data_IF_077766692960
#
_entry.id   IF_077766692960
#
_cell.length_a   1.000
_cell.length_b   1.000
_cell.length_c   1.000
_cell.angle_alpha   90.00
_cell.angle_beta   90.00
_cell.angle_gamma   90.00
#
_symmetry.space_group_name_H-M   'P 1'
#
loop_
_entity.id
_entity.type
_entity.pdbx_description
1 polymer ?
#
# COMPACT_ATOMS: atom_id res chain seq x y z
N UNK A 1 -21.26 11.81 -7.06
CA UNK A 1 -19.56 11.88 -6.53
C UNK A 1 -19.17 12.77 -6.97
N UNK A 2 -18.44 13.44 -6.03
CA UNK A 2 -17.85 14.61 -6.83
C UNK A 2 -16.19 14.16 -7.51
N UNK A 3 -15.60 14.80 -8.82
CA UNK A 3 -14.48 14.48 -9.49
C UNK A 3 -13.24 14.74 -8.74
N UNK A 4 -12.29 13.45 -8.88
CA UNK A 4 -10.88 13.60 -7.89
C UNK A 4 -10.35 13.42 -9.40
N UNK A 5 -9.15 14.36 -9.13
CA UNK A 5 -7.47 14.22 -10.18
C UNK A 5 -6.67 13.82 -9.75
N UNK A 6 -6.02 11.85 -9.96
CA UNK A 6 -4.87 11.08 -10.18
C UNK A 6 -3.92 11.88 -10.30
N UNK A 7 -2.95 12.06 -9.95
CA UNK A 7 -1.75 12.90 -10.63
C UNK A 7 -1.00 11.32 -10.45
N UNK A 8 0.27 10.55 -11.95
CA UNK A 8 0.53 9.43 -11.68
C UNK A 8 2.11 10.10 -12.53
N UNK A 9 3.07 10.24 -11.45
CA UNK A 9 4.33 10.34 -11.74
C UNK A 9 5.37 9.15 -12.60
N UNK A 10 5.92 8.80 -13.13
CA UNK A 10 7.06 7.73 -13.66
C UNK A 10 8.66 8.11 -13.40
N UNK A 11 8.96 7.87 -11.99
CA UNK A 11 10.28 8.03 -11.51
C UNK A 11 11.18 7.76 -12.90
N UNK A 12 10.73 6.68 -13.31
CA UNK A 12 11.78 6.03 -14.25
C UNK A 12 11.55 6.11 -15.82
N UNK A 13 10.59 6.97 -16.03
CA UNK A 13 10.34 6.47 -17.12
C UNK A 13 9.16 5.77 -17.81
N UNK A 14 8.94 4.79 -17.51
CA UNK A 14 8.42 3.65 -17.26
C UNK A 14 7.08 3.23 -16.92
N UNK A 15 5.82 2.79 -17.67
CA UNK A 15 4.33 2.42 -17.70
C UNK A 15 4.28 1.27 -16.48
N UNK A 16 5.35 0.57 -17.24
CA UNK A 16 5.78 -0.91 -16.31
C UNK A 16 6.10 -1.12 -15.22
N UNK A 17 6.96 -0.24 -14.65
CA UNK A 17 7.66 0.14 -13.66
C UNK A 17 7.33 0.70 -12.66
N UNK A 18 8.06 1.21 -11.55
CA UNK A 18 7.81 1.93 -9.97
C UNK A 18 6.77 3.15 -10.99
N UNK A 19 6.05 4.03 -10.18
CA UNK A 19 4.57 4.46 -9.69
C UNK A 19 4.36 5.02 -8.59
N UNK A 20 4.30 6.28 -8.97
CA UNK A 20 3.83 7.20 -7.72
C UNK A 20 2.42 8.04 -7.70
N UNK A 21 1.68 7.55 -7.58
CA UNK A 21 0.45 8.09 -7.69
C UNK A 21 -0.11 8.65 -6.18
N UNK A 22 -0.76 10.07 -6.41
CA UNK A 22 -1.39 10.82 -5.60
C UNK A 22 -2.46 11.88 -6.10
N UNK A 23 -3.49 11.95 -4.95
CA UNK A 23 -4.41 12.83 -5.59
C UNK A 23 -3.53 14.31 -4.74
N UNK A 24 -3.92 15.22 -5.91
CA UNK A 24 -3.71 16.75 -6.09
C UNK A 24 -4.07 17.58 -4.74
N UNK A 25 -4.47 16.73 -3.63
CA UNK A 25 -5.43 17.98 -2.58
C UNK A 25 -5.18 16.61 -1.27
N UNK A 26 -4.36 15.68 -1.52
CA UNK A 26 -4.37 14.91 -0.44
C UNK A 26 -3.10 14.61 -0.02
N UNK A 27 -3.00 14.47 1.13
CA UNK A 27 -2.01 14.18 2.07
C UNK A 27 -0.84 12.77 2.02
N UNK A 28 -0.92 11.91 0.99
CA UNK A 28 -0.45 10.59 0.90
C UNK A 28 -0.71 10.28 -0.44
N UNK A 29 0.27 9.45 -0.85
CA UNK A 29 0.61 8.69 -2.36
C UNK A 29 1.09 7.40 -2.23
N UNK A 30 0.60 6.79 -3.36
CA UNK A 30 0.81 5.25 -3.16
C UNK A 30 2.02 5.06 -4.27
N UNK A 31 2.92 4.59 -3.87
CA UNK A 31 4.28 3.76 -4.60
C UNK A 31 3.86 2.80 -5.36
N UNK A 32 3.60 2.01 -6.56
CA UNK A 32 3.54 0.75 -7.16
C UNK A 32 5.01 0.37 -6.89
N UNK A 33 5.61 -0.78 -6.86
CA UNK A 33 6.94 -1.34 -6.74
C UNK A 33 6.91 -2.74 -7.22
N UNK A 34 7.27 -3.20 -8.61
CA UNK A 34 7.50 -4.36 -9.42
C UNK A 34 7.89 -4.76 -8.36
N UNK A 35 8.17 -6.12 -7.78
CA UNK A 35 9.45 -7.02 -7.21
C UNK A 35 10.50 -7.30 -7.70
N UNK A 36 10.36 -7.19 -8.98
CA UNK A 36 11.91 -7.25 -9.96
C UNK A 36 12.43 -5.62 -9.77
N UNK A 37 12.03 -4.62 -9.47
CA UNK A 37 12.34 -3.76 -9.28
C UNK A 37 12.65 -2.87 -8.12
N UNK A 38 12.81 -4.11 -7.24
CA UNK A 38 12.63 -3.66 -5.76
C UNK A 38 13.89 -2.66 -5.38
N UNK A 39 14.83 -2.98 -6.01
CA UNK A 39 16.41 -2.66 -5.70
C UNK A 39 16.39 -1.42 -5.78
N UNK A 40 15.70 -0.56 -7.42
CA UNK A 40 15.27 1.18 -7.70
C UNK A 40 14.47 1.42 -6.64
N UNK A 41 13.76 0.82 -6.27
CA UNK A 41 12.65 1.42 -4.92
C UNK A 41 13.68 2.35 -4.08
N UNK A 42 15.63 2.27 -2.98
CA UNK A 42 16.07 2.68 -2.65
C UNK A 42 16.54 3.46 -3.29
N UNK A 43 16.45 4.39 -4.33
CA UNK A 43 16.21 5.30 -5.08
C UNK A 43 15.25 6.54 -4.51
N UNK A 44 14.09 6.23 -3.84
CA UNK A 44 13.09 6.52 -3.95
C UNK A 44 12.98 7.24 -2.13
N UNK A 45 13.32 8.16 -1.24
CA UNK A 45 13.32 8.36 0.35
C UNK A 45 12.25 8.24 0.60
N UNK A 46 10.76 8.41 -0.01
CA UNK A 46 9.66 8.45 0.35
C UNK A 46 9.44 6.84 0.87
N UNK A 47 9.91 5.98 0.19
CA UNK A 47 10.03 3.72 0.71
C UNK A 47 10.40 3.59 2.29
N UNK A 48 11.04 4.63 2.40
CA UNK A 48 11.84 4.66 3.76
C UNK A 48 11.08 5.46 5.05
N UNK A 49 9.86 5.22 4.48
CA UNK A 49 8.83 6.30 5.52
C UNK A 49 8.07 5.38 6.16
N UNK A 50 7.44 6.01 7.56
CA UNK A 50 6.50 5.18 8.29
C UNK A 50 4.90 5.14 7.11
N UNK A 51 4.49 3.99 7.12
CA UNK A 51 3.52 3.29 5.87
C UNK A 51 2.96 2.48 6.17
N UNK A 52 1.79 1.69 5.22
CA UNK A 52 1.39 0.44 5.60
C UNK A 52 1.02 0.48 3.91
N UNK A 53 1.23 -1.26 3.69
CA UNK A 53 1.79 -1.37 2.41
C UNK A 53 0.99 -3.06 1.95
N UNK A 54 1.02 -3.23 1.01
CA UNK A 54 0.64 -4.25 0.27
C UNK A 54 1.58 -4.79 -1.00
N UNK A 55 1.56 -6.34 -0.53
CA UNK A 55 1.84 -7.58 -1.53
C UNK A 55 1.04 -8.13 -2.08
N UNK A 56 0.95 -8.17 -3.37
CA UNK A 56 0.16 -8.65 -4.19
C UNK A 56 0.92 -9.83 -5.32
N UNK A 57 0.46 -10.96 -5.49
CA UNK A 57 0.84 -12.23 -6.55
C UNK A 57 -0.06 -13.21 -6.33
N UNK A 58 0.33 -14.25 -7.08
CA UNK A 58 -0.44 -15.13 -7.43
C UNK A 58 0.46 -16.63 -7.53
N UNK A 59 0.28 -17.89 -6.51
CA UNK A 59 0.83 -18.83 -6.36
C UNK A 59 0.60 -19.49 -7.87
N UNK A 60 1.34 -20.42 -8.45
CA UNK A 60 1.42 -21.04 -9.90
C UNK A 60 -0.08 -22.14 -9.57
N UNK A 61 -0.63 -22.17 -8.56
CA UNK A 61 -1.65 -23.72 -8.13
C UNK A 61 -3.01 -22.43 -7.22
N UNK A 62 -2.66 -21.37 -7.48
CA UNK A 62 -3.89 -20.68 -6.34
C UNK A 62 -4.93 -20.16 -7.31
N UNK A 63 -6.12 -20.45 -7.39
CA UNK A 63 -7.38 -20.18 -8.10
C UNK A 63 -7.37 -18.89 -7.70
N UNK A 64 -7.44 -17.75 -6.63
CA UNK A 64 -7.68 -17.10 -6.17
C UNK A 64 -6.16 -15.77 -5.66
N UNK A 65 -6.02 -15.19 -6.37
CA UNK A 65 -4.42 -13.89 -6.16
C UNK A 65 -4.71 -14.02 -4.71
N UNK A 66 -3.48 -13.67 -4.47
CA UNK A 66 -3.24 -13.41 -2.75
C UNK A 66 -2.68 -11.77 -2.49
N UNK A 67 -2.69 -11.55 -1.31
CA UNK A 67 -2.49 -9.97 -0.50
C UNK A 67 -1.96 -10.26 0.32
N UNK A 68 -1.09 -9.62 0.65
CA UNK A 68 -0.56 -9.28 2.32
C UNK A 68 -0.54 -8.06 2.33
N UNK A 69 -0.69 -7.69 3.77
CA UNK A 69 -1.28 -6.08 4.24
C UNK A 69 -0.06 -6.05 5.45
N UNK A 70 0.50 -4.96 5.52
CA UNK A 70 1.62 -4.51 6.81
C UNK A 70 1.66 -3.26 6.91
N UNK A 71 2.34 -3.24 8.20
CA UNK A 71 2.73 -2.24 8.22
C UNK A 71 4.40 -1.89 8.17
N UNK A 72 4.90 -0.70 8.42
CA UNK A 72 6.42 -0.48 9.03
C UNK A 72 6.92 1.20 8.71
N UNK A 73 7.60 0.86 10.04
CA UNK A 73 8.33 2.56 10.23
C UNK A 73 9.01 2.74 8.73
N UNK A 74 9.91 1.86 8.26
CA UNK A 74 10.63 1.67 7.35
C UNK A 74 9.97 0.85 6.75
N UNK A 75 9.44 0.91 5.34
CA UNK A 75 8.35 0.06 4.34
C UNK A 75 9.71 -0.36 3.54
N UNK A 76 11.11 0.50 2.73
CA UNK A 76 11.83 -0.33 1.75
C UNK A 76 12.51 -1.39 3.17
N UNK A 77 12.94 -1.54 4.24
CA UNK A 77 13.32 -2.43 4.61
C UNK A 77 12.71 -3.63 5.03
N UNK A 78 11.10 -3.60 5.44
CA UNK A 78 10.34 -3.98 5.28
C UNK A 78 10.02 -5.09 3.93
N UNK A 79 9.86 -4.47 2.69
CA UNK A 79 10.05 -5.24 1.63
C UNK A 79 11.20 -5.60 1.61
N UNK A 80 12.13 -5.30 1.66
CA UNK A 80 13.53 -6.37 1.54
C UNK A 80 13.23 -7.68 2.20
N UNK A 81 13.00 -7.67 3.47
CA UNK A 81 12.66 -8.47 4.47
C UNK A 81 11.84 -9.95 3.97
N UNK A 82 10.75 -8.95 3.22
CA UNK A 82 9.39 -10.06 2.24
C UNK A 82 10.08 -11.09 1.30
N UNK A 83 10.97 -9.96 0.53
CA UNK A 83 11.47 -10.32 -0.88
C UNK A 83 12.50 -11.60 -0.16
N UNK A 84 13.21 -11.39 0.76
CA UNK A 84 14.07 -12.67 1.22
C UNK A 84 13.18 -13.96 1.47
N UNK A 85 11.95 -13.33 2.29
CA UNK A 85 11.36 -14.17 3.41
C UNK A 85 9.88 -15.06 2.89
N UNK A 86 9.46 -14.65 1.46
CA UNK A 86 8.31 -14.85 0.78
C UNK A 86 8.43 -14.77 -0.33
N UNK A 87 7.33 -16.30 -1.21
CA UNK A 87 8.10 -16.26 -2.44
C UNK A 87 6.65 -15.84 -3.22
N UNK A 88 5.39 -15.24 -2.75
CA UNK A 88 4.04 -15.26 -3.32
C UNK A 88 3.92 -14.28 -4.02
N UNK A 89 4.83 -13.37 -3.69
CA UNK A 89 4.54 -12.09 -4.43
C UNK A 89 4.94 -11.74 -5.73
N UNK A 90 4.45 -10.69 -6.42
CA UNK A 90 5.16 -10.19 -7.61
C UNK A 90 4.76 -8.62 -7.73
N UNK A 91 4.15 -8.03 -6.84
CA UNK A 91 4.62 -6.19 -6.97
C UNK A 91 3.84 -5.76 -5.50
N UNK A 92 4.61 -4.67 -5.04
CA UNK A 92 3.75 -3.86 -3.62
C UNK A 92 3.04 -2.53 -4.29
N UNK A 93 2.20 -2.10 -3.55
CA UNK A 93 1.75 -0.90 -2.92
C UNK A 93 2.12 -0.30 -1.45
N UNK A 94 2.85 0.53 -1.62
CA UNK A 94 3.64 1.50 -0.38
C UNK A 94 2.46 2.50 -0.31
N UNK A 95 1.89 2.94 0.98
CA UNK A 95 0.97 3.73 1.13
C UNK A 95 2.11 4.55 2.18
N UNK A 96 2.15 6.19 2.11
CA UNK A 96 3.29 7.01 2.74
C UNK A 96 2.49 8.49 2.91
N UNK A 97 2.88 9.26 3.43
CA UNK A 97 2.76 10.97 3.27
C UNK A 97 3.47 11.21 2.41
N UNK A 98 2.78 12.59 1.54
CA UNK A 98 3.34 12.95 0.35
C UNK A 98 4.21 14.02 0.94
N UNK A 99 4.08 14.57 2.24
CA UNK A 99 5.02 15.20 2.48
C UNK A 99 6.07 15.24 3.61
N UNK A 100 7.21 16.17 3.96
CA UNK A 100 8.65 15.60 4.33
C UNK A 100 8.15 15.83 6.41
N UNK A 101 7.23 16.38 6.61
CA UNK A 101 6.75 15.71 8.56
C UNK A 101 6.95 14.50 8.60
N UNK A 102 5.95 13.64 7.37
CA UNK A 102 5.78 12.07 8.11
C UNK A 102 5.20 11.59 9.16
N UNK A 103 3.78 12.47 8.83
CA UNK A 103 2.71 12.58 9.43
C UNK A 103 2.32 11.33 10.33
N UNK A 104 2.84 10.19 9.50
CA UNK A 104 2.38 8.98 10.35
C UNK A 104 3.12 8.38 11.67
N UNK A 105 2.08 8.21 12.52
CA UNK A 105 2.53 7.52 13.75
C UNK A 105 2.53 6.01 13.72
N UNK A 106 3.40 5.00 14.35
CA UNK A 106 3.13 3.25 13.78
C UNK A 106 2.04 3.66 14.32
N UNK A 107 1.02 4.32 15.32
CA UNK A 107 -0.10 3.72 15.39
C UNK A 107 -1.23 3.97 14.78
N UNK A 108 -0.91 5.04 13.93
CA UNK A 108 -1.98 5.08 12.52
C UNK A 108 -1.79 4.42 11.73
N UNK A 109 -0.37 3.86 11.43
CA UNK A 109 -0.27 2.82 10.26
C UNK A 109 -0.65 1.30 10.50
N UNK A 110 -0.69 0.70 11.88
CA UNK A 110 -1.56 0.19 12.38
C UNK A 110 -3.31 -0.01 12.53
N UNK A 111 -3.83 1.32 12.81
CA UNK A 111 -5.12 1.11 12.68
C UNK A 111 -5.37 1.19 11.13
N UNK A 112 -4.34 2.04 10.26
CA UNK A 112 -4.87 1.77 8.86
C UNK A 112 -4.29 0.23 7.87
N UNK A 113 -3.74 -0.34 8.85
CA UNK A 113 -3.75 -2.22 8.55
C UNK A 113 -5.02 -2.70 8.86
N UNK A 114 -4.72 -2.61 10.22
CA UNK A 114 -5.83 -3.36 10.45
C UNK A 114 -7.48 -2.75 9.56
N UNK A 115 -8.00 -1.75 9.34
CA UNK A 115 -9.06 -1.42 7.81
C UNK A 115 -8.70 -2.03 7.25
N UNK A 116 -7.59 -2.04 6.57
CA UNK A 116 -7.80 -2.53 5.40
C UNK A 116 -7.38 -4.27 5.14
N UNK A 117 -6.86 -4.54 6.53
CA UNK A 117 -7.09 -6.19 6.29
C UNK A 117 -9.03 -6.33 6.53
N UNK A 118 -9.66 -5.65 7.12
CA UNK A 118 -11.10 -6.03 7.61
C UNK A 118 -11.45 -5.77 5.95
N UNK A 119 -11.49 -4.52 5.21
CA UNK A 119 -11.67 -4.72 4.21
C UNK A 119 -11.35 -5.46 2.94
N UNK A 120 -10.09 -6.14 2.97
CA UNK A 120 -9.62 -6.86 2.19
C UNK A 120 -10.58 -8.36 2.28
N UNK A 121 -10.69 -9.12 3.64
CA UNK A 121 -11.77 -9.74 3.54
C UNK A 121 -13.36 -9.80 3.27
N UNK A 122 -13.46 -8.67 3.61
CA UNK A 122 -15.27 -8.25 3.39
C UNK A 122 -15.45 -8.24 2.26
N UNK A 123 -14.41 -7.89 1.43
CA UNK A 123 -14.36 -7.87 -0.47
C UNK A 123 -13.80 -9.25 -1.07
N UNK A 124 -13.42 -9.55 -0.24
CA UNK A 124 -13.13 -11.14 -1.28
C UNK A 124 -12.57 -12.15 -2.45
N UNK A 125 -12.04 -10.65 -2.62
CA UNK A 125 -11.32 -10.58 -3.88
C UNK A 125 -9.75 -11.58 -4.20
N UNK A 126 -9.26 -11.16 -2.95
CA UNK A 126 -7.75 -12.08 -2.36
C UNK A 126 -7.34 -12.62 -1.28
N UNK A 127 -7.08 -14.11 -1.50
CA UNK A 127 -6.75 -14.80 -0.62
C UNK A 127 -5.85 -13.97 0.62
N UNK A 128 -5.87 -13.53 1.99
CA UNK A 128 -5.16 -12.67 2.57
C UNK A 128 -4.66 -13.72 3.23
N UNK A 129 -3.33 -13.24 3.31
CA UNK A 129 -2.33 -14.37 3.41
C UNK A 129 -1.40 -13.77 5.20
N UNK A 130 -2.32 -13.63 5.92
CA UNK A 130 -1.44 -12.85 7.59
C UNK A 130 -2.89 -13.63 8.53
N UNK A 131 -1.90 -13.81 9.80
CA UNK A 131 -2.89 -13.32 10.74
C UNK A 131 -3.72 -11.87 10.76
N UNK A 132 -4.57 -12.10 11.69
CA UNK A 132 -5.50 -10.83 12.20
C UNK A 132 -4.75 -9.29 12.89
N UNK A 133 -4.27 -8.76 12.22
CA UNK A 133 -3.62 -7.61 13.04
C UNK A 133 -4.42 -6.88 13.99
N UNK A 134 -3.27 -6.31 14.76
CA UNK A 134 -3.65 -5.56 16.17
C UNK A 134 -4.15 -4.59 15.76
N UNK A 135 -5.52 -4.28 16.05
CA UNK A 135 -5.63 -2.73 16.33
C UNK A 135 -5.31 -1.74 17.74
N UNK A 136 -4.61 -0.96 16.54
CA UNK A 136 -3.97 0.07 17.80
C UNK A 136 -5.14 1.15 18.36
N UNK A 137 -5.02 1.58 19.71
CA UNK A 137 -5.62 2.64 20.24
C UNK A 137 -5.63 3.60 19.86
N UNK A 138 -6.40 4.53 19.07
CA UNK A 138 -6.72 5.81 18.57
C UNK A 138 -7.66 6.68 19.02
N UNK A 139 -7.35 8.40 19.67
CA UNK A 139 -8.39 8.95 19.80
C UNK A 139 -9.16 9.03 18.56
N UNK A 140 -10.27 9.17 19.18
CA UNK A 140 -11.74 9.61 17.82
C UNK A 140 -11.46 10.69 16.87
N UNK A 141 -10.83 12.17 17.24
CA UNK A 141 -10.43 12.49 16.35
C UNK A 141 -9.82 12.13 15.51
N UNK A 142 -8.80 11.73 15.72
CA UNK A 142 -7.53 10.87 14.72
C UNK A 142 -7.98 9.62 14.15
N UNK A 143 -9.19 8.94 14.41
CA UNK A 143 -10.08 7.69 13.88
C UNK A 143 -10.56 8.29 12.45
N UNK A 144 -11.00 9.41 13.13
CA UNK A 144 -12.06 10.16 11.56
C UNK A 144 -11.25 10.57 10.55
N UNK A 145 -9.92 11.15 11.06
CA UNK A 145 -8.94 11.44 9.90
C UNK A 145 -8.37 10.57 9.06
N UNK A 146 -8.22 8.89 9.86
CA UNK A 146 -7.18 7.98 9.13
C UNK A 146 -8.83 6.91 8.54
N UNK A 147 -9.74 7.47 8.55
CA UNK A 147 -11.10 6.79 7.76
C UNK A 147 -10.87 7.41 6.61
N UNK A 148 -10.96 8.99 6.75
CA UNK A 148 -11.06 9.59 5.54
C UNK A 148 -9.52 9.41 4.50
N UNK A 149 -8.69 9.31 4.78
CA UNK A 149 -7.42 8.51 4.86
C UNK A 149 -7.25 7.42 3.90
N UNK A 150 -7.99 6.54 4.69
CA UNK A 150 -8.12 4.90 4.26
C UNK A 150 -9.28 5.00 3.12
N UNK A 151 -9.84 5.87 2.38
CA UNK A 151 -11.25 6.43 1.64
C UNK A 151 -10.14 6.75 0.30
N UNK A 152 -8.85 7.53 0.50
CA UNK A 152 -7.98 7.86 -0.37
C UNK A 152 -6.79 6.50 -0.23
N UNK A 153 -6.56 6.03 0.09
CA UNK A 153 -5.56 4.50 0.39
C UNK A 153 -6.72 3.67 -0.87
N UNK A 154 -8.16 3.18 -0.98
CA UNK A 154 -8.89 2.95 -1.33
C UNK A 154 -9.02 3.36 -2.85
N UNK A 155 -8.92 4.29 -3.25
CA UNK A 155 -9.07 5.19 -4.81
C UNK A 155 -7.68 4.60 -5.26
N UNK A 156 -6.79 5.01 -4.61
CA UNK A 156 -5.54 4.95 -5.33
C UNK A 156 -5.12 3.45 -5.35
N UNK A 157 -5.12 2.80 -4.20
CA UNK A 157 -4.85 1.26 -4.81
C UNK A 157 -5.74 0.54 -5.81
N UNK A 158 -7.08 1.35 -6.25
CA UNK A 158 -7.54 0.51 -7.35
C UNK A 158 -7.18 1.12 -8.52
N UNK A 159 -6.08 1.98 -8.72
CA UNK A 159 -5.33 2.38 -9.90
C UNK A 159 -4.29 1.58 -10.39
N UNK A 160 -3.94 1.14 -9.07
CA UNK A 160 -2.57 -0.28 -9.73
C UNK A 160 -2.97 -1.54 -9.61
N UNK A 161 -4.51 -1.77 -9.09
CA UNK A 161 -4.72 -3.33 -8.72
C UNK A 161 -6.07 -3.53 -10.07
N UNK A 162 -5.93 -3.33 -10.54
CA UNK A 162 -6.70 -3.55 -11.93
C UNK A 162 -7.08 -5.02 -11.84
N UNK A 163 -7.90 -5.32 -11.61
CA UNK A 163 -8.61 -6.96 -12.24
C UNK A 163 -8.05 -6.97 -13.75
N UNK A 164 -7.31 -8.32 -13.81
CA UNK A 164 -6.75 -8.57 -15.17
C UNK A 164 -7.91 -8.62 -16.17
N UNK A 165 -7.86 -8.11 -17.36
CA UNK A 165 -8.58 -8.09 -18.29
C UNK A 165 -8.72 -9.29 -18.27
N UNK A 166 -10.32 -10.04 -18.54
CA UNK A 166 -11.07 -10.82 -19.03
C UNK A 166 -12.35 -10.80 -18.88
#
# INVERSE_FOLDING_TARGET
MEGRTIQIFLPFGSPRGIKIAEITNRTVQAIYIPRNQLDDASMREETSNVGVYFLFGQRENDAMPSVYIGEAENCFDRLKQHNRDKEFWDSAVVFVTNNIQNQFTKTDVKFLEHLSYEKAQKVNRYKVSQSVPTKSFVPEWRQADLHDIFETLNILLSTFVTAKLK
#
